data_IF_562219303973
#
_entry.id   IF_562219303973
#
_cell.length_a   1.000
_cell.length_b   1.000
_cell.length_c   1.000
_cell.angle_alpha   90.00
_cell.angle_beta   90.00
_cell.angle_gamma   90.00
#
_symmetry.space_group_name_H-M   'P 1'
#
loop_
_entity.id
_entity.type
_entity.pdbx_description
1 polymer ?
#
# COMPACT_ATOMS: atom_id res chain seq x y z
N UNK A 1 -59.71 -0.63 -4.04
CA UNK A 1 -58.30 0.63 -4.71
C UNK A 1 -57.81 0.46 -3.65
N UNK A 2 -56.29 0.43 -3.79
CA UNK A 2 -55.10 0.29 -2.52
C UNK A 2 -53.90 0.99 -3.39
N UNK A 3 -53.52 2.08 -2.88
CA UNK A 3 -52.10 2.45 -3.69
C UNK A 3 -51.34 1.97 -2.65
N UNK A 4 -50.12 0.73 -3.03
CA UNK A 4 -49.30 0.34 -2.61
C UNK A 4 -48.11 1.38 -2.68
N UNK A 5 -47.80 2.09 -1.45
CA UNK A 5 -47.07 2.69 -1.71
C UNK A 5 -45.61 2.23 -1.18
N UNK A 6 -44.48 1.17 -2.25
CA UNK A 6 -43.53 0.90 -1.53
C UNK A 6 -42.31 2.03 -1.88
N UNK A 7 -41.77 1.98 -0.81
CA UNK A 7 -41.01 2.48 -0.27
C UNK A 7 -39.47 2.10 -0.13
N UNK A 8 -39.00 2.25 -1.82
CA UNK A 8 -37.65 1.67 -1.96
C UNK A 8 -36.67 2.65 -1.31
N UNK A 9 -35.94 2.40 -0.20
CA UNK A 9 -35.55 2.77 0.57
C UNK A 9 -33.66 2.52 -0.15
N UNK A 10 -33.95 3.43 -1.42
CA UNK A 10 -32.75 3.37 -2.24
C UNK A 10 -30.92 3.64 -0.83
N UNK A 11 -30.50 2.44 -0.71
CA UNK A 11 -29.09 2.40 0.20
C UNK A 11 -28.17 3.48 -0.59
N UNK A 12 -28.52 4.54 -0.31
CA UNK A 12 -26.98 5.21 -0.91
C UNK A 12 -26.18 4.98 -0.50
N UNK A 13 -25.40 4.45 -1.61
CA UNK A 13 -23.85 3.80 -1.96
C UNK A 13 -23.01 5.40 -1.19
N UNK A 14 -22.79 5.53 -0.07
CA UNK A 14 -21.51 6.29 0.31
C UNK A 14 -20.28 5.87 -0.43
N UNK A 15 -20.05 7.15 -1.48
CA UNK A 15 -19.34 7.41 -2.11
C UNK A 15 -17.49 6.95 -1.58
N UNK A 16 -16.79 5.99 -1.99
CA UNK A 16 -15.36 5.82 -1.85
C UNK A 16 -14.55 7.47 -1.91
N UNK A 17 -13.54 7.17 -0.98
CA UNK A 17 -12.41 8.37 -0.74
C UNK A 17 -11.38 8.22 -1.00
N UNK A 18 -10.73 8.55 -2.18
CA UNK A 18 -9.63 8.94 -2.74
C UNK A 18 -8.69 9.90 -1.81
N UNK A 19 -7.63 9.27 -1.01
CA UNK A 19 -6.33 9.82 -0.04
C UNK A 19 -5.67 10.81 -0.56
N UNK A 20 -5.07 11.50 -0.47
CA UNK A 20 -3.83 11.97 -0.76
C UNK A 20 -2.25 11.38 -0.58
N UNK A 21 -1.66 10.54 -1.54
CA UNK A 21 -0.60 9.52 -0.91
C UNK A 21 0.39 10.68 0.01
N UNK A 22 0.83 10.61 1.07
CA UNK A 22 1.98 11.65 1.67
C UNK A 22 3.11 10.66 0.68
N UNK A 23 4.20 11.77 0.93
CA UNK A 23 5.23 11.35 0.16
C UNK A 23 7.00 11.06 0.82
N UNK A 24 7.83 11.06 0.37
CA UNK A 24 9.07 11.23 0.88
C UNK A 24 9.41 12.40 1.39
N UNK A 25 9.85 12.79 2.61
CA UNK A 25 9.63 13.55 3.57
C UNK A 25 8.69 14.08 4.48
N UNK A 26 7.79 13.10 4.15
CA UNK A 26 6.55 13.65 5.47
C UNK A 26 6.80 12.24 6.48
N UNK A 27 6.87 12.91 7.70
CA UNK A 27 7.19 12.51 9.49
C UNK A 27 6.50 11.03 9.22
N UNK A 28 4.84 10.92 8.84
CA UNK A 28 4.52 9.85 9.19
C UNK A 28 4.86 8.69 8.49
N UNK A 29 5.35 8.65 7.35
CA UNK A 29 6.45 7.60 6.75
C UNK A 29 8.03 7.02 7.50
N UNK A 30 7.94 7.50 8.38
CA UNK A 30 8.96 7.25 9.34
C UNK A 30 8.99 6.53 10.72
N UNK A 31 7.70 7.22 11.10
CA UNK A 31 6.89 6.07 12.56
C UNK A 31 6.91 4.94 12.49
N UNK A 32 6.81 4.23 13.37
CA UNK A 32 6.47 2.61 13.60
C UNK A 32 4.89 2.74 13.81
N UNK A 33 3.97 2.44 13.09
CA UNK A 33 2.25 2.59 12.96
C UNK A 33 2.40 1.66 14.03
N UNK A 34 1.11 1.91 15.01
CA UNK A 34 0.64 1.40 15.52
C UNK A 34 -0.47 0.05 15.73
N UNK A 35 -0.49 -0.69 16.15
CA UNK A 35 -1.50 -1.84 15.86
C UNK A 35 -2.69 -1.70 15.89
N UNK A 36 -3.45 -2.66 15.07
CA UNK A 36 -5.17 -2.57 14.79
C UNK A 36 -5.83 -2.82 16.34
N UNK A 37 -6.53 -1.98 16.77
CA UNK A 37 -7.17 -2.96 17.82
C UNK A 37 -8.84 -2.77 17.38
N UNK A 38 -9.22 -1.86 17.06
CA UNK A 38 -10.72 -1.64 17.15
C UNK A 38 -10.80 -2.14 15.48
N UNK A 39 -11.29 -3.34 14.90
CA UNK A 39 -11.86 -3.84 13.43
C UNK A 39 -12.90 -2.90 12.98
N UNK A 40 -13.85 -2.43 13.60
CA UNK A 40 -15.52 -1.67 13.18
C UNK A 40 -15.36 -0.88 11.98
N UNK A 41 -14.36 -0.20 11.97
CA UNK A 41 -13.97 0.96 10.36
C UNK A 41 -13.09 0.18 9.58
N UNK A 42 -12.00 -1.20 9.93
CA UNK A 42 -11.48 -1.12 8.83
C UNK A 42 -11.59 -1.76 7.78
N UNK A 43 -12.98 -2.94 7.22
CA UNK A 43 -13.39 -2.69 6.06
C UNK A 43 -13.42 -1.75 4.74
N UNK A 44 -13.88 -0.70 5.72
CA UNK A 44 -14.56 0.68 4.65
C UNK A 44 -12.95 1.45 4.39
N UNK A 45 -12.36 1.32 5.88
CA UNK A 45 -10.82 2.10 5.72
C UNK A 45 -10.46 1.58 3.91
N UNK A 46 -10.34 0.01 4.01
CA UNK A 46 -9.59 -1.05 2.95
C UNK A 46 -10.30 -0.69 1.93
N UNK A 47 -11.38 -0.22 1.68
CA UNK A 47 -12.15 -0.17 0.08
C UNK A 47 -11.76 1.21 0.28
N UNK A 48 -11.34 2.40 0.84
CA UNK A 48 -11.22 3.80 0.51
C UNK A 48 -9.67 3.72 0.70
N UNK A 49 -8.74 2.80 0.53
CA UNK A 49 -7.27 2.68 0.38
C UNK A 49 -7.20 1.65 -1.01
N UNK A 50 -8.27 1.23 -1.49
CA UNK A 50 -7.70 0.01 -2.32
C UNK A 50 -8.62 1.11 -3.47
N UNK A 51 -9.33 1.86 -3.69
CA UNK A 51 -9.83 3.05 -4.24
C UNK A 51 -8.47 4.03 -4.59
N UNK A 52 -7.80 4.15 -3.49
CA UNK A 52 -6.81 5.18 -3.43
C UNK A 52 -5.05 4.58 -4.22
N UNK A 53 -5.03 3.28 -3.90
CA UNK A 53 -4.26 2.83 -5.01
C UNK A 53 -4.83 2.38 -5.69
N UNK A 54 -5.58 2.38 -6.82
CA UNK A 54 -6.13 1.81 -7.79
C UNK A 54 -6.23 3.12 -8.63
N UNK A 55 -6.50 4.42 -8.31
CA UNK A 55 -6.01 5.87 -9.02
C UNK A 55 -4.30 5.79 -9.63
N UNK A 56 -3.65 5.86 -8.16
CA UNK A 56 -2.69 5.99 -8.64
C UNK A 56 -1.89 4.38 -9.39
N UNK A 57 -2.81 3.14 -9.79
CA UNK A 57 -1.89 2.55 -10.72
C UNK A 57 -1.36 1.84 -9.74
N UNK A 58 -1.40 1.55 -8.22
CA UNK A 58 -0.26 0.33 -7.29
C UNK A 58 -0.99 -0.65 -7.62
N UNK A 59 -0.10 -1.62 -6.54
CA UNK A 59 -0.39 -3.49 -6.07
C UNK A 59 -0.45 -3.51 -4.88
N UNK A 60 -0.33 -2.13 -4.00
CA UNK A 60 -0.01 -2.37 -2.83
C UNK A 60 -0.09 -0.64 -1.83
N UNK A 61 -0.71 -0.44 -0.90
CA UNK A 61 -0.60 0.60 -0.28
C UNK A 61 -1.08 0.73 0.93
N UNK A 62 0.32 1.17 2.54
CA UNK A 62 -0.05 0.94 3.79
C UNK A 62 -0.51 2.29 3.93
N UNK A 63 -1.56 2.09 5.55
CA UNK A 63 -2.08 3.01 5.90
C UNK A 63 -1.01 4.64 6.46
N UNK A 64 -0.32 4.45 6.45
CA UNK A 64 0.91 5.61 6.69
C UNK A 64 0.87 6.09 4.89
N UNK A 65 1.13 5.89 4.20
CA UNK A 65 1.08 6.75 2.95
C UNK A 65 -0.31 7.48 2.56
N UNK A 66 -0.95 7.39 3.55
CA UNK A 66 -2.37 8.11 2.83
C UNK A 66 -2.18 8.75 4.53
N UNK A 67 -1.56 8.83 5.55
CA UNK A 67 -1.60 9.65 6.82
C UNK A 67 -1.93 8.86 8.28
N UNK A 68 -2.56 7.81 7.69
CA UNK A 68 -2.64 6.89 9.09
C UNK A 68 -1.88 5.98 9.72
N UNK A 69 -1.13 6.14 11.00
CA UNK A 69 0.04 5.57 11.16
C UNK A 69 -0.83 4.61 11.88
N UNK A 70 -1.23 3.70 11.01
CA UNK A 70 -1.70 1.95 11.81
C UNK A 70 -1.47 1.14 11.31
N UNK A 71 -1.52 -0.02 11.75
CA UNK A 71 -0.37 -1.31 11.36
C UNK A 71 -1.64 -2.18 10.17
N UNK A 72 -1.62 -1.80 9.03
CA UNK A 72 -2.66 -1.98 8.17
C UNK A 72 -1.93 -2.05 6.75
N UNK A 73 -2.24 -2.77 5.76
CA UNK A 73 -1.77 -2.64 4.30
C UNK A 73 -2.85 -3.22 3.51
N UNK A 74 -3.34 -2.48 2.05
CA UNK A 74 -3.79 -3.31 1.03
C UNK A 74 -3.07 -3.74 -0.01
N UNK A 75 -3.06 -4.81 -0.88
CA UNK A 75 -2.42 -5.28 -1.56
C UNK A 75 -3.14 -6.13 -2.63
N UNK A 76 -2.73 -6.08 -4.02
CA UNK A 76 -3.48 -6.98 -5.02
C UNK A 76 -2.82 -7.92 -5.93
N UNK A 77 -3.12 -8.79 -6.10
CA UNK A 77 -2.74 -9.92 -6.87
C UNK A 77 -3.18 -9.82 -8.22
N UNK A 78 -2.44 -9.16 -9.52
CA UNK A 78 -3.31 -9.35 -10.72
C UNK A 78 -2.82 -9.49 -11.75
N UNK A 79 -4.23 -10.17 -12.47
CA UNK A 79 -4.06 -11.28 -13.60
C UNK A 79 -2.85 -10.96 -14.32
N UNK A 80 -2.19 -12.15 -14.94
CA UNK A 80 -1.10 -11.92 -16.21
C UNK A 80 -2.42 -11.69 -17.56
N UNK A 81 -1.92 -9.90 -17.77
CA UNK A 81 -2.43 -9.82 -19.34
C UNK A 81 -2.73 -10.82 -20.27
N UNK A 82 -3.69 -11.03 -20.68
CA UNK A 82 -4.45 -11.86 -21.85
C UNK A 82 -3.23 -11.00 -23.32
N UNK A 83 -3.12 -11.28 -23.84
CA UNK A 83 -2.17 -11.26 -25.08
C UNK A 83 -3.06 -10.77 -25.98
N UNK A 84 -3.77 -9.63 -26.34
CA UNK A 84 -4.38 -8.88 -26.79
C UNK A 84 -4.29 -7.41 -26.64
N UNK A 85 -4.50 -6.05 -27.67
CA UNK A 85 -4.42 -5.17 -28.25
C UNK A 85 -5.24 -4.02 -26.96
N UNK A 86 -6.13 -4.42 -26.16
CA UNK A 86 -6.58 -3.56 -25.52
C UNK A 86 -6.24 -3.69 -24.28
N UNK A 87 -5.80 -2.12 -23.77
CA UNK A 87 -5.84 -1.48 -22.20
C UNK A 87 -6.59 -2.01 -21.40
N UNK A 88 -7.00 -2.72 -20.50
CA UNK A 88 -8.27 -2.98 -19.36
C UNK A 88 -7.69 -2.36 -18.10
N UNK A 89 -8.72 -1.47 -17.82
CA UNK A 89 -8.47 -0.93 -16.50
C UNK A 89 -7.92 -1.59 -15.57
N UNK A 90 -7.22 -1.73 -14.56
CA UNK A 90 -6.20 -2.35 -13.79
C UNK A 90 -7.50 -3.11 -12.81
N UNK A 91 -8.23 -2.83 -12.54
CA UNK A 91 -9.59 -3.67 -11.53
C UNK A 91 -10.41 -4.67 -12.13
N UNK A 92 -10.16 -4.40 -13.34
CA UNK A 92 -11.16 -6.03 -14.10
C UNK A 92 -9.73 -7.00 -14.01
N UNK A 93 -8.54 -6.32 -13.91
CA UNK A 93 -7.30 -7.35 -13.80
C UNK A 93 -6.85 -8.16 -12.48
N UNK A 94 -7.44 -7.86 -11.59
CA UNK A 94 -7.60 -8.09 -10.03
C UNK A 94 -8.24 -9.30 -9.91
N UNK A 95 -7.06 -10.37 -9.39
CA UNK A 95 -7.38 -11.70 -9.15
C UNK A 95 -7.64 -11.90 -8.04
N UNK A 96 -6.96 -11.41 -6.96
CA UNK A 96 -6.91 -11.53 -5.43
C UNK A 96 -6.55 -10.41 -4.67
N UNK A 97 -7.59 -9.75 -3.91
CA UNK A 97 -7.37 -8.74 -2.71
C UNK A 97 -7.03 -9.01 -1.41
N UNK A 98 -6.25 -8.58 -0.63
CA UNK A 98 -5.53 -8.72 0.37
C UNK A 98 -5.54 -7.68 1.10
N UNK A 99 -6.52 -7.29 2.76
CA UNK A 99 -6.44 -6.49 3.89
C UNK A 99 -5.80 -7.35 4.96
N UNK A 100 -4.54 -6.75 5.24
CA UNK A 100 -3.62 -6.98 5.98
C UNK A 100 -3.67 -6.06 7.34
N UNK A 101 -4.18 -6.59 8.08
CA UNK A 101 -3.88 -5.76 9.72
C UNK A 101 -2.90 -6.34 10.62
N UNK A 102 -1.76 -6.13 11.44
CA UNK A 102 -1.29 -6.12 12.50
C UNK A 102 -0.29 -7.78 11.91
N UNK A 103 0.27 -7.38 10.72
CA UNK A 103 1.27 -8.69 10.14
C UNK A 103 2.37 -9.02 10.69
N UNK A 104 2.88 -10.18 10.72
CA UNK A 104 3.63 -10.82 11.50
C UNK A 104 4.74 -11.73 10.23
N UNK A 105 5.56 -11.41 10.18
CA UNK A 105 6.61 -12.30 9.26
C UNK A 105 7.36 -13.18 10.25
N UNK A 106 6.77 -14.28 9.69
CA UNK A 106 7.42 -15.72 10.74
C UNK A 106 8.13 -16.35 10.50
N UNK A 107 8.81 -16.78 9.24
CA UNK A 107 9.29 -17.57 8.27
C UNK A 107 10.04 -16.75 7.15
N UNK A 108 11.05 -16.58 6.96
CA UNK A 108 11.71 -15.98 5.81
C UNK A 108 12.76 -17.02 4.85
N UNK A 109 12.82 -17.13 3.44
CA UNK A 109 13.68 -18.32 3.27
C UNK A 109 13.98 -17.39 1.58
N UNK A 110 15.43 -17.83 1.16
CA UNK A 110 15.80 -17.29 0.26
C UNK A 110 16.34 -15.65 0.02
N UNK A 111 17.19 -15.20 -1.20
CA UNK A 111 17.28 -13.92 -1.23
C UNK A 111 17.35 -13.65 -2.21
N UNK A 112 16.49 -12.70 -3.24
CA UNK A 112 16.08 -12.20 -4.37
C UNK A 112 16.28 -11.00 -4.64
N UNK A 113 17.24 -10.37 -5.76
CA UNK A 113 17.44 -8.99 -5.93
C UNK A 113 15.96 -8.84 -7.19
N UNK A 114 15.24 -7.92 -6.95
CA UNK A 114 14.61 -7.07 -7.72
C UNK A 114 14.10 -5.91 -8.02
N UNK A 115 13.16 -5.35 -8.65
CA UNK A 115 12.58 -3.95 -9.34
C UNK A 115 11.60 -3.72 -7.88
N UNK A 116 11.64 -2.63 -7.21
CA UNK A 116 10.53 -2.04 -6.49
C UNK A 116 10.34 -0.71 -6.59
N UNK A 117 9.37 0.09 -6.91
CA UNK A 117 9.19 1.66 -6.82
C UNK A 117 8.06 1.70 -5.60
N UNK A 118 7.91 2.91 -5.23
CA UNK A 118 6.50 3.02 -4.30
C UNK A 118 5.83 4.28 -4.34
N UNK A 119 4.28 4.31 -4.51
CA UNK A 119 3.59 5.41 -4.49
C UNK A 119 3.88 6.74 -3.98
N UNK A 120 4.94 6.54 -2.52
CA UNK A 120 5.45 7.80 -1.85
C UNK A 120 6.56 8.64 -2.21
N UNK A 121 7.12 7.57 -3.89
CA UNK A 121 8.17 7.81 -4.03
C UNK A 121 7.94 8.03 -5.87
N UNK A 122 7.38 8.66 -6.61
CA UNK A 122 6.67 8.83 -7.40
C UNK A 122 7.95 8.64 -8.65
N UNK A 123 7.70 7.50 -10.02
CA UNK A 123 8.93 7.72 -10.45
C UNK A 123 10.31 7.10 -10.57
N UNK A 124 10.47 6.90 -9.25
CA UNK A 124 11.66 6.64 -8.59
C UNK A 124 11.78 4.84 -8.69
N UNK A 125 13.25 4.31 -8.67
CA UNK A 125 12.89 2.84 -9.25
C UNK A 125 14.24 2.10 -8.76
N UNK A 126 14.35 1.25 -8.08
CA UNK A 126 15.40 0.06 -7.73
C UNK A 126 15.42 -1.01 -8.75
N UNK A 127 16.77 -1.82 -9.16
CA UNK A 127 16.28 -2.82 -9.59
C UNK A 127 16.85 -4.09 -9.17
N UNK A 128 17.69 -3.47 -8.05
CA UNK A 128 18.79 -4.38 -7.39
C UNK A 128 18.23 -4.36 -5.76
N UNK A 129 16.63 -4.44 -5.30
CA UNK A 129 16.23 -4.61 -3.77
C UNK A 129 16.27 -5.86 -3.27
N UNK A 130 16.86 -6.14 -2.82
CA UNK A 130 17.04 -7.26 -1.94
C UNK A 130 16.00 -7.73 -0.71
N UNK A 131 15.23 -8.96 -1.56
CA UNK A 131 14.15 -9.52 -0.39
C UNK A 131 13.93 -11.54 -0.11
N UNK A 132 13.39 -11.44 0.87
CA UNK A 132 13.05 -13.05 0.63
C UNK A 132 12.60 -13.42 -0.61
N UNK A 133 12.47 -14.73 -1.02
CA UNK A 133 12.03 -15.23 -1.60
C UNK A 133 10.55 -15.87 -1.20
N UNK A 134 10.67 -15.97 -0.24
CA UNK A 134 9.28 -17.39 0.37
C UNK A 134 9.16 -16.35 1.58
N UNK A 135 7.98 -16.43 2.04
CA UNK A 135 7.63 -15.79 3.58
C UNK A 135 6.44 -16.72 4.06
N UNK A 136 6.19 -16.53 5.23
CA UNK A 136 5.11 -17.22 6.13
C UNK A 136 4.58 -15.66 6.71
N UNK A 137 3.16 -15.64 6.56
CA UNK A 137 2.86 -14.21 7.21
C UNK A 137 1.60 -14.52 8.09
N UNK A 138 1.69 -13.88 9.40
CA UNK A 138 0.30 -14.40 9.84
C UNK A 138 0.08 -12.95 10.67
N UNK A 139 -1.06 -12.67 10.33
CA UNK A 139 -1.92 -11.62 10.21
C UNK A 139 -3.37 -11.49 10.51
N UNK A 140 -4.14 -10.22 11.07
CA UNK A 140 -5.84 -10.40 10.85
C UNK A 140 -6.04 -9.74 9.74
N UNK A 141 -7.28 -10.52 9.32
CA UNK A 141 -8.11 -9.75 8.13
C UNK A 141 -8.89 -8.51 8.45
N UNK A 142 -9.68 -7.75 7.81
CA UNK A 142 -10.53 -6.43 7.75
C UNK A 142 -11.65 -7.06 8.78
N UNK A 143 -12.01 -8.22 9.06
CA UNK A 143 -13.09 -8.28 10.56
C UNK A 143 -12.28 -8.77 11.84
N UNK A 144 -10.80 -8.60 11.83
CA UNK A 144 -9.91 -8.96 12.91
C UNK A 144 -9.78 -10.68 13.10
N UNK A 145 -10.15 -11.45 11.71
CA UNK A 145 -9.91 -12.52 12.10
C UNK A 145 -8.22 -12.86 11.61
N UNK A 146 -7.65 -14.05 12.55
CA UNK A 146 -6.43 -14.69 12.74
C UNK A 146 -6.22 -14.72 11.05
N UNK A 147 -5.09 -15.15 10.38
CA UNK A 147 -4.83 -15.60 9.16
C UNK A 147 -3.69 -16.21 8.74
N UNK A 148 -3.10 -17.05 8.01
CA UNK A 148 -1.82 -17.08 8.27
C UNK A 148 -1.53 -17.56 6.39
N UNK A 149 -0.51 -16.75 5.52
CA UNK A 149 -0.37 -16.64 4.56
C UNK A 149 1.15 -17.56 4.04
N UNK A 150 1.74 -17.88 3.09
CA UNK A 150 2.79 -18.53 3.04
C UNK A 150 3.03 -17.63 1.58
N UNK A 151 3.78 -16.99 0.91
CA UNK A 151 4.27 -16.34 -0.31
C UNK A 151 5.43 -16.91 -0.51
N UNK A 152 5.48 -16.69 -2.11
CA UNK A 152 6.45 -16.79 -2.77
C UNK A 152 6.75 -15.52 -4.19
N UNK A 153 8.13 -15.23 -4.57
CA UNK A 153 7.93 -13.99 -5.83
C UNK A 153 7.88 -13.17 -5.00
N UNK A 154 6.93 -12.76 -6.62
CA UNK A 154 6.55 -11.41 -6.60
C UNK A 154 5.46 -10.34 -5.44
N UNK A 155 4.24 -11.86 -4.77
CA UNK A 155 3.37 -11.59 -3.60
C UNK A 155 4.16 -10.98 -2.31
N UNK A 156 5.06 -12.01 -2.21
CA UNK A 156 6.14 -12.47 -0.98
C UNK A 156 7.13 -10.36 -1.03
N UNK A 157 7.44 -10.38 -2.24
CA UNK A 157 8.13 -9.27 -2.35
C UNK A 157 7.32 -7.73 -2.11
N UNK A 158 5.97 -7.67 -2.62
CA UNK A 158 4.69 -6.49 -2.10
C UNK A 158 4.39 -7.10 -0.78
N UNK A 159 4.44 -8.06 -0.19
CA UNK A 159 4.35 -7.63 1.24
C UNK A 159 5.26 -7.80 2.46
N UNK A 160 6.55 -7.45 1.82
CA UNK A 160 7.23 -7.36 2.59
C UNK A 160 7.86 -6.21 2.66
N UNK A 161 7.66 -4.71 0.94
CA UNK A 161 7.73 -3.93 1.16
C UNK A 161 6.56 -3.22 1.66
N UNK A 162 5.35 -3.39 2.33
CA UNK A 162 4.80 -2.82 2.82
C UNK A 162 4.29 -3.10 4.25
N UNK A 163 4.68 -4.22 4.45
CA UNK A 163 5.22 -4.80 5.87
C UNK A 163 6.38 -3.43 6.52
N UNK A 164 7.47 -3.44 5.25
CA UNK A 164 8.23 -2.22 6.12
C UNK A 164 8.15 -0.68 6.20
N UNK A 165 6.82 -0.32 5.33
CA UNK A 165 5.99 0.90 5.80
C UNK A 165 5.25 0.92 7.14
N UNK A 166 5.15 0.30 7.59
CA UNK A 166 4.59 -0.13 8.78
C UNK A 166 5.15 0.21 9.92
N UNK A 167 6.70 -0.13 9.63
CA UNK A 167 8.20 -0.31 10.43
C UNK A 167 8.64 1.29 9.78
N UNK A 168 8.22 1.96 8.95
CA UNK A 168 8.70 3.09 9.25
C UNK A 168 9.85 3.30 7.92
N UNK A 169 9.80 2.35 7.40
CA UNK A 169 11.18 1.78 6.34
C UNK A 169 10.90 1.82 5.16
N UNK A 170 11.51 2.72 4.14
CA UNK A 170 11.38 2.54 3.00
C UNK A 170 12.32 1.90 1.65
N UNK A 171 12.14 1.57 0.30
CA UNK A 171 12.34 0.40 -0.02
C UNK A 171 14.26 0.52 -0.60
N UNK A 172 13.92 1.84 -1.03
CA UNK A 172 16.15 1.82 -0.90
C UNK A 172 17.10 1.67 0.53
N UNK A 173 16.42 1.45 1.54
CA UNK A 173 17.37 1.24 2.64
C UNK A 173 17.01 -0.11 2.73
N UNK A 174 16.52 -1.25 2.18
CA UNK A 174 16.96 -2.48 2.13
C UNK A 174 18.36 -2.94 1.05
N UNK A 175 18.47 -1.53 0.30
CA UNK A 175 19.88 -1.39 -0.98
C UNK A 175 21.28 -1.65 0.18
N UNK A 176 22.08 -2.60 -0.01
CA UNK A 176 23.75 -2.33 0.18
C UNK A 176 24.04 -0.48 0.63
N UNK A 177 24.48 -0.71 1.23
CA UNK A 177 25.62 0.98 2.03
C UNK A 177 25.57 1.71 0.19
N UNK A 178 26.35 0.97 -0.30
CA UNK A 178 26.89 1.71 -1.97
C UNK A 178 25.96 1.85 -2.67
N UNK A 179 25.03 0.95 -2.49
CA UNK A 179 23.81 0.99 -3.66
C UNK A 179 22.71 2.27 -3.13
N UNK A 180 22.33 2.14 -1.91
CA UNK A 180 22.04 3.12 -1.18
C UNK A 180 21.98 4.49 -1.56
N UNK A 181 23.45 4.72 -0.95
CA UNK A 181 24.18 5.94 -1.78
C UNK A 181 24.31 6.24 -2.74
N UNK A 182 24.20 5.33 -4.01
CA UNK A 182 24.27 5.74 -5.35
C UNK A 182 22.57 6.36 -5.84
N UNK A 183 21.52 5.52 -5.17
CA UNK A 183 20.46 5.68 -5.56
C UNK A 183 19.98 7.60 -4.81
N UNK A 184 20.37 7.50 -3.73
CA UNK A 184 19.86 9.17 -3.11
C UNK A 184 20.69 10.15 -3.46
N UNK A 185 21.98 9.46 -4.19
CA UNK A 185 22.59 10.89 -5.46
C UNK A 185 21.89 11.08 -6.98
N UNK A 186 21.36 9.54 -7.30
CA UNK A 186 21.17 10.26 -8.72
C UNK A 186 19.68 10.48 -8.22
N UNK A 187 19.15 10.07 -7.45
CA UNK A 187 17.66 10.81 -7.58
C UNK A 187 17.51 12.12 -6.32
N UNK A 188 18.37 13.05 -6.38
CA UNK A 188 18.28 13.96 -5.33
C UNK A 188 17.85 14.83 -5.83
N UNK A 189 17.85 15.51 -6.92
CA UNK A 189 16.88 16.85 -7.43
C UNK A 189 14.98 15.93 -7.20
N UNK A 190 14.27 14.85 -7.02
CA UNK A 190 13.50 14.77 -6.82
C UNK A 190 13.29 14.12 -5.85
N UNK A 191 14.02 13.59 -5.13
CA UNK A 191 13.78 13.35 -3.54
C UNK A 191 13.43 15.04 -2.65
N UNK A 192 14.33 16.02 -3.17
CA UNK A 192 14.24 17.36 -2.53
C UNK A 192 13.00 18.03 -2.89
N UNK A 193 11.91 17.71 -4.35
CA UNK A 193 11.21 17.99 -5.16
C UNK A 193 9.73 17.43 -3.89
N UNK A 194 9.74 15.75 -3.75
CA UNK A 194 8.44 15.39 -2.62
C UNK A 194 9.01 15.76 -0.82
N UNK A 195 10.23 16.42 -0.75
CA UNK A 195 10.23 16.75 0.63
C UNK A 195 9.42 18.05 0.58
N UNK A 196 9.23 19.09 -0.49
CA UNK A 196 8.82 20.17 -0.64
C UNK A 196 6.93 20.05 -1.06
N UNK A 197 6.59 18.92 -1.33
CA UNK A 197 5.69 18.80 -1.57
C UNK A 197 4.66 17.93 -0.31
N UNK A 198 5.54 17.11 0.59
CA UNK A 198 5.15 16.73 1.40
C UNK A 198 4.83 17.81 2.15
N UNK A 199 5.96 19.02 2.96
CA UNK A 199 5.75 19.88 3.92
C UNK A 199 4.45 21.17 3.61
N UNK A 200 4.13 21.03 2.01
CA UNK A 200 3.20 22.31 1.69
C UNK A 200 1.89 21.30 1.62
N UNK A 201 1.65 19.73 1.41
CA UNK A 201 0.89 19.44 1.99
C UNK A 201 0.19 19.35 3.48
N UNK A 202 0.73 18.63 4.39
CA UNK A 202 0.96 19.12 5.75
C UNK A 202 0.44 20.33 6.48
N UNK A 203 0.95 21.42 5.72
CA UNK A 203 0.68 22.75 6.16
C UNK A 203 -0.75 23.27 5.20
N UNK A 204 -1.68 22.81 4.45
CA UNK A 204 -2.69 22.55 3.65
C UNK A 204 -3.58 21.99 4.55
N UNK A 205 -3.46 20.47 5.62
CA UNK A 205 -4.03 19.65 5.97
C UNK A 205 -4.11 20.60 7.33
N UNK A 206 -3.26 21.02 7.97
CA UNK A 206 -3.33 21.76 9.54
C UNK A 206 -3.87 23.14 9.21
N UNK A 207 -4.72 23.64 8.01
CA UNK A 207 -5.42 24.83 7.91
C UNK A 207 -6.88 24.39 7.79
N UNK A 208 -6.77 23.44 7.89
CA UNK A 208 -8.44 22.40 7.47
C UNK A 208 -9.34 22.28 8.81
#
# INVERSE_FOLDING_TARGET
>A
PDPGTGSGAGCARIARMVYPIRLYGDPVLRRKARPVEDFSGIKRLAEDMLETMFEAKGVGLAAPQIGLSQRLFVAVEYADEPEGEEERPLRELVRRVYVVANPVITYREGLVEGTEGCLSLPGLYSEEVPRAERIRVEYQDEEGRGRVLELEGYMARVFQHEIDHLDGILFFERLPKPKREAFLEANRAELVRFQKEARALLKELSQG
#
